data_IF_715103156938
#
_entry.id   IF_715103156938
#
_cell.length_a   1.000
_cell.length_b   1.000
_cell.length_c   1.000
_cell.angle_alpha   90.00
_cell.angle_beta   90.00
_cell.angle_gamma   90.00
#
_symmetry.space_group_name_H-M   'P 1'
#
loop_
_entity.id
_entity.type
_entity.pdbx_description
1 polymer ?
#
# COMPACT_ATOMS: atom_id res chain seq x y z
N UNK A 1 66.29 -14.74 -32.25
CA UNK A 1 64.32 -15.26 -32.76
C UNK A 1 64.35 -16.54 -32.34
N UNK A 2 63.35 -17.05 -32.35
CA UNK A 2 62.00 -16.42 -32.02
C UNK A 2 62.74 -15.95 -30.21
N UNK A 3 61.27 -15.92 -29.35
CA UNK A 3 59.96 -15.44 -29.33
C UNK A 3 59.32 -15.18 -28.36
N UNK A 4 58.43 -14.24 -28.40
CA UNK A 4 57.35 -14.05 -27.18
C UNK A 4 55.57 -14.36 -27.12
N UNK A 5 55.00 -15.45 -26.66
CA UNK A 5 53.48 -15.53 -26.48
C UNK A 5 52.88 -14.91 -25.25
N UNK A 6 52.40 -13.64 -25.59
CA UNK A 6 51.30 -13.34 -24.09
C UNK A 6 49.74 -14.02 -24.37
N UNK A 7 49.69 -15.06 -22.94
CA UNK A 7 48.63 -15.39 -22.99
C UNK A 7 47.61 -14.16 -21.98
N UNK A 8 45.75 -13.60 -22.55
CA UNK A 8 45.70 -13.44 -21.42
C UNK A 8 44.59 -14.26 -20.69
N UNK A 9 44.84 -13.72 -18.95
CA UNK A 9 43.58 -14.60 -18.51
C UNK A 9 42.74 -13.36 -18.24
N UNK A 10 41.39 -13.77 -18.10
CA UNK A 10 40.44 -13.30 -17.72
C UNK A 10 39.87 -13.67 -16.29
N UNK A 11 39.32 -12.87 -15.61
CA UNK A 11 38.67 -12.59 -13.92
C UNK A 11 37.53 -13.25 -13.99
N UNK A 12 37.14 -14.63 -13.54
CA UNK A 12 36.00 -15.52 -13.50
C UNK A 12 35.25 -14.54 -12.62
N UNK A 13 34.05 -14.67 -13.16
CA UNK A 13 33.03 -14.11 -11.66
C UNK A 13 32.78 -15.63 -10.82
N UNK A 14 32.66 -14.76 -9.55
CA UNK A 14 32.36 -15.68 -8.35
C UNK A 14 31.11 -15.41 -8.12
N UNK A 15 29.87 -16.78 -8.68
CA UNK A 15 28.65 -16.70 -7.97
C UNK A 15 28.66 -17.27 -6.50
N UNK A 16 27.94 -16.74 -5.71
CA UNK A 16 27.64 -17.26 -4.28
C UNK A 16 27.15 -19.09 -4.35
N UNK A 17 27.59 -19.52 -3.48
CA UNK A 17 27.42 -20.94 -3.17
C UNK A 17 26.23 -21.03 -2.11
N UNK A 18 24.88 -21.30 -2.55
CA UNK A 18 23.70 -21.21 -1.59
C UNK A 18 23.53 -22.34 -1.02
N UNK A 19 24.25 -23.36 -1.33
CA UNK A 19 24.27 -24.72 -0.31
C UNK A 19 24.17 -24.84 0.99
N UNK A 20 24.68 -23.76 1.84
CA UNK A 20 25.06 -24.05 3.28
C UNK A 20 23.32 -23.32 3.98
N UNK A 21 22.74 -22.61 3.22
CA UNK A 21 21.91 -22.23 4.15
C UNK A 21 20.21 -22.98 4.55
N UNK A 22 20.43 -23.64 3.72
CA UNK A 22 19.58 -24.99 3.87
C UNK A 22 19.78 -25.87 4.95
N UNK A 23 20.83 -26.26 5.41
CA UNK A 23 20.67 -27.39 6.28
C UNK A 23 20.35 -26.22 8.11
N UNK A 24 20.36 -25.13 7.77
CA UNK A 24 19.98 -24.19 9.27
C UNK A 24 18.32 -24.56 9.74
N UNK A 25 18.06 -24.01 8.41
CA UNK A 25 16.23 -24.39 8.39
C UNK A 25 15.79 -25.67 8.54
N UNK A 26 16.15 -26.65 8.33
CA UNK A 26 16.45 -28.28 8.87
C UNK A 26 16.55 -28.46 10.62
N UNK A 27 17.01 -27.96 10.30
CA UNK A 27 17.72 -27.84 11.92
C UNK A 27 16.72 -27.31 13.21
N UNK A 28 15.87 -26.18 12.93
CA UNK A 28 15.48 -25.37 13.48
C UNK A 28 13.73 -26.21 13.38
N UNK A 29 13.21 -26.90 12.20
CA UNK A 29 12.34 -27.24 12.32
C UNK A 29 11.98 -28.87 13.30
N UNK A 30 13.22 -29.82 13.01
CA UNK A 30 13.52 -30.31 14.17
C UNK A 30 13.60 -30.38 15.77
N UNK A 31 14.08 -29.16 16.01
CA UNK A 31 14.20 -28.52 17.50
C UNK A 31 12.42 -28.43 17.99
N UNK A 32 11.56 -27.73 16.75
CA UNK A 32 10.75 -27.19 17.06
C UNK A 32 9.28 -28.48 17.01
N UNK A 33 9.56 -29.29 16.02
CA UNK A 33 8.85 -30.73 16.49
C UNK A 33 8.85 -31.33 17.60
N UNK A 34 9.94 -30.83 18.03
CA UNK A 34 10.70 -32.00 19.27
C UNK A 34 10.19 -31.16 20.51
N UNK A 35 10.05 -29.85 20.77
CA UNK A 35 8.97 -29.10 21.96
C UNK A 35 7.47 -29.31 21.83
N UNK A 36 6.92 -29.43 20.50
CA UNK A 36 5.91 -29.78 20.09
C UNK A 36 5.36 -30.91 20.97
N UNK A 37 5.88 -31.95 20.50
CA UNK A 37 5.90 -33.46 21.07
C UNK A 37 6.29 -33.77 22.32
N UNK A 38 7.20 -33.61 23.15
CA UNK A 38 7.46 -33.23 24.31
C UNK A 38 6.64 -32.58 25.46
N UNK A 39 5.80 -31.67 24.96
CA UNK A 39 4.85 -30.92 25.35
C UNK A 39 2.95 -31.69 25.48
N UNK A 40 3.15 -32.63 24.75
CA UNK A 40 1.78 -33.75 24.70
C UNK A 40 2.48 -34.58 25.57
N UNK A 41 3.27 -35.12 26.40
CA UNK A 41 3.70 -35.88 27.77
C UNK A 41 2.95 -35.90 28.90
N UNK A 42 3.10 -34.58 29.05
CA UNK A 42 3.20 -34.08 30.54
C UNK A 42 1.39 -33.01 30.74
N UNK A 43 0.64 -33.41 30.44
CA UNK A 43 -0.91 -33.46 30.60
C UNK A 43 -1.60 -34.07 31.18
N UNK A 44 -1.28 -35.14 31.77
CA UNK A 44 -2.71 -35.71 32.12
C UNK A 44 -2.98 -36.15 33.41
N UNK A 45 -3.76 -34.90 33.89
CA UNK A 45 -4.40 -35.26 35.21
C UNK A 45 -5.74 -33.33 35.70
N UNK A 46 -6.51 -33.81 36.21
CA UNK A 46 -7.72 -32.68 35.80
C UNK A 46 -7.75 -31.79 34.74
N UNK A 47 -8.80 -31.77 33.99
CA UNK A 47 -9.89 -31.58 34.48
C UNK A 47 -11.18 -32.25 33.88
N UNK A 48 -11.80 -32.88 34.65
CA UNK A 48 -13.37 -33.52 34.03
C UNK A 48 -14.57 -32.77 34.42
N UNK A 49 -14.81 -31.82 33.55
CA UNK A 49 -16.51 -31.56 34.24
C UNK A 49 -17.07 -30.47 32.21
N UNK A 50 -18.35 -31.04 32.11
CA UNK A 50 -18.96 -29.85 30.94
C UNK A 50 -18.41 -30.10 29.66
N UNK A 51 -17.64 -30.15 28.82
CA UNK A 51 -19.00 -30.62 27.01
C UNK A 51 -19.52 -32.00 26.69
N UNK A 52 -20.59 -32.10 26.71
CA UNK A 52 -21.13 -33.19 26.51
C UNK A 52 -22.60 -33.07 25.62
N UNK A 53 -22.65 -32.02 24.75
CA UNK A 53 -23.86 -32.40 23.45
C UNK A 53 -23.01 -32.11 22.22
N UNK A 54 -23.43 -32.21 21.06
CA UNK A 54 -23.60 -33.32 20.65
C UNK A 54 -23.50 -33.25 18.94
N UNK A 55 -23.44 -34.79 18.88
CA UNK A 55 -22.86 -34.88 16.82
C UNK A 55 -23.31 -36.75 17.19
N UNK A 56 -24.27 -36.59 16.54
CA UNK A 56 -24.63 -37.62 15.68
C UNK A 56 -25.12 -37.23 14.46
N UNK A 57 -24.47 -38.34 13.42
CA UNK A 57 -24.65 -38.12 11.77
C UNK A 57 -26.18 -38.55 11.44
N UNK A 58 -26.71 -38.02 10.18
CA UNK A 58 -27.81 -38.79 9.35
C UNK A 58 -27.77 -38.47 7.70
N UNK A 59 -27.09 -39.66 6.87
CA UNK A 59 -27.05 -39.56 5.53
C UNK A 59 -28.61 -39.33 5.18
N UNK A 60 -28.78 -39.03 3.83
CA UNK A 60 -29.99 -39.45 3.34
C UNK A 60 -30.35 -38.00 2.25
N UNK A 61 -29.75 -37.64 1.06
CA UNK A 61 -30.28 -38.91 -0.13
C UNK A 61 -32.11 -38.00 -0.52
N UNK A 62 -31.96 -37.25 -1.49
CA UNK A 62 -32.37 -37.73 -2.91
C UNK A 62 -32.77 -36.52 -3.83
N UNK A 63 -33.13 -36.96 -5.24
CA UNK A 63 -32.95 -35.74 -6.54
C UNK A 63 -33.91 -34.60 -6.66
N UNK A 64 -33.70 -33.87 -7.42
CA UNK A 64 -34.30 -32.62 -7.73
C UNK A 64 -34.16 -31.78 -8.87
N UNK A 65 -33.58 -32.40 -9.93
CA UNK A 65 -33.93 -31.65 -11.35
C UNK A 65 -34.15 -30.33 -11.55
N UNK A 66 -33.30 -29.94 -12.83
CA UNK A 66 -33.64 -28.79 -13.75
C UNK A 66 -34.46 -27.75 -13.91
N UNK A 67 -33.87 -26.47 -13.95
CA UNK A 67 -34.43 -24.96 -14.69
C UNK A 67 -33.06 -24.40 -13.62
N UNK A 68 -33.33 -22.99 -14.70
CA UNK A 68 -33.60 -22.41 -15.95
C UNK A 68 -33.81 -21.25 -16.07
N UNK A 69 -33.08 -20.39 -17.42
CA UNK A 69 -32.95 -18.93 -17.49
C UNK A 69 -33.12 -18.08 -16.24
N UNK A 70 -32.34 -17.31 -16.23
CA UNK A 70 -31.78 -15.44 -17.13
C UNK A 70 -30.91 -15.17 -16.19
N UNK A 71 -29.61 -14.68 -17.00
CA UNK A 71 -28.99 -13.52 -16.43
C UNK A 71 -29.76 -12.19 -16.37
N UNK A 72 -29.86 -11.54 -14.86
CA UNK A 72 -30.40 -10.30 -15.68
C UNK A 72 -29.15 -9.52 -15.43
N UNK A 73 -28.29 -8.53 -16.21
CA UNK A 73 -27.52 -7.20 -16.01
C UNK A 73 -28.11 -6.20 -15.31
N UNK A 74 -27.20 -6.00 -14.31
CA UNK A 74 -27.68 -4.53 -13.80
C UNK A 74 -26.47 -3.43 -14.48
N UNK A 75 -27.01 -3.24 -16.24
CA UNK A 75 -26.84 -1.65 -16.26
C UNK A 75 -26.62 -0.86 -15.62
N UNK A 76 -25.95 -0.51 -14.13
CA UNK A 76 -26.34 1.06 -13.62
C UNK A 76 -25.07 2.02 -14.60
N UNK A 77 -26.06 2.72 -15.50
CA UNK A 77 -25.54 3.60 -16.12
C UNK A 77 -25.32 5.15 -15.12
N UNK A 78 -24.19 4.98 -14.54
CA UNK A 78 -23.20 6.54 -13.65
C UNK A 78 -23.21 7.37 -14.85
N UNK A 79 -24.82 8.03 -14.83
CA UNK A 79 -25.14 9.17 -15.98
C UNK A 79 -24.17 10.60 -14.46
N UNK A 80 -23.12 11.02 -15.15
CA UNK A 80 -22.42 11.93 -13.61
C UNK A 80 -23.08 13.29 -14.33
N UNK A 81 -24.32 13.87 -13.27
CA UNK A 81 -24.87 14.85 -13.87
C UNK A 81 -23.64 15.76 -12.62
N UNK A 82 -23.05 16.48 -13.70
CA UNK A 82 -22.10 18.06 -12.91
C UNK A 82 -23.59 18.86 -12.79
N UNK A 83 -24.48 18.92 -12.26
CA UNK A 83 -24.98 19.72 -11.26
C UNK A 83 -24.26 21.66 -11.57
N UNK A 84 -24.08 22.07 -12.22
CA UNK A 84 -24.06 23.35 -11.89
C UNK A 84 -24.64 24.30 -11.47
N UNK A 85 -24.29 25.02 -10.65
CA UNK A 85 -24.81 25.46 -8.98
C UNK A 85 -25.59 26.77 -9.53
N UNK A 86 -27.37 26.16 -9.81
CA UNK A 86 -28.20 26.68 -9.86
C UNK A 86 -28.72 27.79 -9.28
N UNK A 87 -29.06 29.18 -9.36
CA UNK A 87 -29.88 29.93 -8.58
C UNK A 87 -31.02 30.06 -8.32
N UNK A 88 -31.27 30.01 -7.10
CA UNK A 88 -32.84 29.96 -6.46
C UNK A 88 -33.16 31.25 -6.07
N UNK A 89 -33.72 32.04 -6.91
CA UNK A 89 -34.52 33.20 -6.67
C UNK A 89 -35.74 33.01 -5.59
N UNK A 90 -35.34 33.36 -4.44
CA UNK A 90 -36.69 33.17 -3.76
C UNK A 90 -37.58 34.90 -3.11
N UNK A 91 -38.46 34.78 -3.71
CA UNK A 91 -39.17 36.35 -3.80
C UNK A 91 -38.97 37.32 -2.07
N UNK A 92 -38.91 37.98 -2.38
CA UNK A 92 -38.93 38.99 -1.77
C UNK A 92 -40.04 39.17 -0.15
N UNK A 93 -39.68 39.29 1.29
CA UNK A 93 -40.35 39.51 2.05
C UNK A 93 -39.69 41.06 2.31
N UNK A 94 -40.10 41.98 2.98
CA UNK A 94 -39.80 43.46 3.21
C UNK A 94 -39.13 43.63 5.31
N UNK A 95 -38.26 44.45 4.79
CA UNK A 95 -38.25 45.40 6.25
C UNK A 95 -38.23 44.11 7.40
N UNK A 96 -36.82 44.62 8.08
CA UNK A 96 -35.50 45.36 9.15
C UNK A 96 -34.63 45.27 9.19
N UNK A 97 -34.29 46.82 9.47
CA UNK A 97 -32.64 47.13 9.59
C UNK A 97 -32.08 46.63 10.67
N UNK A 98 -30.77 47.28 10.57
CA UNK A 98 -29.60 47.77 11.79
C UNK A 98 -29.09 45.87 12.70
N UNK A 99 -28.10 45.33 12.05
CA UNK A 99 -26.59 45.90 12.44
C UNK A 99 -25.74 44.82 11.73
N UNK A 100 -24.64 45.88 11.29
CA UNK A 100 -23.46 45.22 10.44
C UNK A 100 -22.23 44.78 11.54
N UNK A 101 -22.42 43.74 12.16
CA UNK A 101 -21.45 42.64 12.90
C UNK A 101 -20.28 42.75 11.36
N UNK A 102 -19.51 42.96 11.36
CA UNK A 102 -18.38 42.66 10.47
C UNK A 102 -17.34 41.78 11.05
N UNK A 103 -17.95 40.49 11.01
CA UNK A 103 -17.20 39.00 10.86
C UNK A 103 -16.01 38.98 10.01
N UNK A 104 -14.88 39.76 10.73
CA UNK A 104 -13.65 39.87 9.68
C UNK A 104 -13.49 38.34 10.00
N UNK A 105 -13.72 37.47 8.93
CA UNK A 105 -13.24 36.15 8.98
C UNK A 105 -11.70 36.08 8.64
N UNK A 106 -10.92 35.80 9.51
CA UNK A 106 -9.04 36.19 9.57
C UNK A 106 -9.30 34.90 8.85
N UNK A 107 -9.61 33.91 7.73
CA UNK A 107 -8.76 32.50 6.98
C UNK A 107 -7.11 32.95 6.88
N UNK A 108 -6.75 33.07 8.14
CA UNK A 108 -5.31 32.74 7.79
C UNK A 108 -4.83 31.20 7.04
N UNK A 109 -4.95 31.20 6.04
CA UNK A 109 -4.08 29.59 5.31
C UNK A 109 -3.09 29.77 6.27
N UNK A 110 -3.09 28.80 6.95
CA UNK A 110 -1.40 28.26 7.73
C UNK A 110 -1.26 27.11 5.75
N UNK A 111 -0.67 28.29 5.11
CA UNK A 111 -0.26 27.05 3.93
C UNK A 111 0.62 25.64 4.58
N UNK A 112 -0.16 24.58 4.09
CA UNK A 112 0.17 23.08 4.99
C UNK A 112 1.33 23.67 4.37
N UNK A 113 2.64 22.89 5.88
CA UNK A 113 3.85 22.52 5.50
C UNK A 113 4.15 22.07 4.40
N UNK A 114 4.91 22.26 3.78
CA UNK A 114 5.37 21.83 2.79
C UNK A 114 6.45 20.84 2.55
N UNK A 115 6.00 19.82 2.39
CA UNK A 115 7.28 17.88 3.23
C UNK A 115 8.44 17.90 2.55
N UNK A 116 8.22 18.86 0.62
CA UNK A 116 9.33 18.84 -0.35
C UNK A 116 10.50 19.52 0.39
N UNK A 117 10.68 20.10 1.56
CA UNK A 117 11.95 20.75 2.40
C UNK A 117 12.70 19.78 2.69
N UNK A 118 12.39 18.79 2.92
CA UNK A 118 13.57 17.55 3.76
C UNK A 118 12.46 16.84 4.99
N UNK A 119 13.48 16.30 5.58
CA UNK A 119 13.00 15.37 6.77
C UNK A 119 12.17 16.49 7.81
N UNK A 120 11.29 15.73 8.74
CA UNK A 120 10.91 16.63 9.98
C UNK A 120 11.33 15.79 10.74
N UNK A 121 11.99 16.49 11.85
CA UNK A 121 12.81 15.71 13.10
C UNK A 121 12.47 16.40 14.60
N UNK A 122 11.66 15.44 15.60
CA UNK A 122 11.22 15.43 16.77
C UNK A 122 12.98 15.91 18.03
N UNK A 123 12.29 16.53 18.65
CA UNK A 123 13.16 16.36 19.86
C UNK A 123 12.37 15.54 20.94
N UNK A 124 12.73 13.95 20.77
CA UNK A 124 12.57 13.09 21.34
C UNK A 124 14.09 12.79 22.61
N UNK A 125 13.54 12.42 23.52
CA UNK A 125 14.78 11.76 24.58
C UNK A 125 14.75 10.27 24.11
N UNK A 126 16.19 9.77 24.46
CA UNK A 126 16.41 8.30 24.24
C UNK A 126 16.61 7.87 22.88
N UNK A 127 16.98 6.88 22.35
CA UNK A 127 17.79 5.64 21.39
C UNK A 127 16.19 5.72 20.63
N UNK A 128 17.13 5.87 19.08
CA UNK A 128 16.08 4.97 17.72
C UNK A 128 15.95 3.70 18.17
N UNK A 129 14.97 2.96 18.14
CA UNK A 129 14.53 1.53 18.17
C UNK A 129 14.32 1.14 16.53
N UNK A 130 13.69 1.95 15.89
CA UNK A 130 13.23 1.18 15.02
C UNK A 130 13.32 2.37 13.61
N UNK A 131 13.86 1.48 12.46
CA UNK A 131 13.74 2.07 11.04
C UNK A 131 12.75 1.47 10.36
N UNK A 132 11.42 2.46 10.27
CA UNK A 132 10.21 1.88 9.62
C UNK A 132 10.03 2.68 8.18
N UNK A 133 10.12 1.18 6.98
CA UNK A 133 9.81 2.06 5.45
C UNK A 133 8.51 1.45 4.87
N UNK A 134 7.50 3.04 5.01
CA UNK A 134 6.44 3.01 4.79
C UNK A 134 6.35 3.15 2.94
N UNK A 135 5.28 3.08 2.19
CA UNK A 135 4.85 4.13 1.39
C UNK A 135 3.90 3.33 -0.17
N UNK A 136 3.58 3.54 -1.09
CA UNK A 136 2.79 3.55 -1.79
C UNK A 136 3.17 2.07 -2.60
N UNK A 137 2.37 1.60 -2.80
CA UNK A 137 2.43 0.62 -4.23
C UNK A 137 3.31 1.21 -4.71
N UNK A 138 4.49 0.00 -5.68
CA UNK A 138 5.40 0.58 -6.90
C UNK A 138 6.20 1.79 -6.57
N UNK A 139 6.28 2.46 -5.13
CA UNK A 139 7.37 3.44 -5.25
C UNK A 139 8.62 3.34 -5.17
N UNK A 140 8.74 1.96 -4.66
CA UNK A 140 10.74 1.67 -4.70
C UNK A 140 10.82 0.65 -3.36
N UNK A 141 9.89 0.54 -2.69
CA UNK A 141 9.64 0.31 -0.99
C UNK A 141 10.70 -0.88 -0.83
N UNK A 142 10.47 -1.75 -1.83
CA UNK A 142 11.57 -2.85 -1.61
C UNK A 142 12.95 -2.79 -1.55
N UNK A 143 13.45 -1.90 -2.89
CA UNK A 143 14.92 -1.58 -3.22
C UNK A 143 15.64 -0.70 -1.74
N UNK A 144 14.46 0.48 -1.44
CA UNK A 144 14.74 1.24 -0.25
C UNK A 144 14.92 0.02 1.33
N UNK A 145 14.21 -0.57 1.50
CA UNK A 145 13.82 -1.84 2.57
C UNK A 145 15.26 -2.27 2.61
N UNK A 146 15.38 -3.04 1.27
CA UNK A 146 17.14 -4.17 1.23
C UNK A 146 17.96 -3.34 1.77
N UNK A 147 17.91 -2.29 0.63
CA UNK A 147 19.27 -1.34 1.52
C UNK A 147 19.32 -0.75 2.67
N UNK A 148 18.36 -0.30 3.41
CA UNK A 148 18.49 -0.11 4.77
C UNK A 148 19.02 -1.16 5.70
N UNK A 149 18.03 -2.56 5.07
CA UNK A 149 18.99 -3.67 6.05
C UNK A 149 20.27 -3.97 5.73
N UNK A 150 20.91 -3.66 4.62
CA UNK A 150 22.26 -3.89 4.02
C UNK A 150 23.18 -2.61 4.93
N UNK A 151 22.92 -1.62 5.06
CA UNK A 151 23.31 -0.75 5.81
C UNK A 151 23.25 -0.43 7.39
N UNK A 152 22.44 -0.53 8.30
CA UNK A 152 22.03 -0.79 9.54
C UNK A 152 21.28 -1.81 10.14
N UNK A 153 21.11 -3.26 9.20
CA UNK A 153 20.35 -4.41 9.89
C UNK A 153 20.81 -5.13 10.82
N UNK A 154 22.26 -5.09 11.53
CA UNK A 154 23.32 -5.84 12.31
C UNK A 154 23.20 -4.67 13.57
N UNK A 155 22.62 -3.24 13.20
CA UNK A 155 22.47 -2.54 14.47
C UNK A 155 21.39 -2.05 14.62
N UNK A 156 20.16 -1.72 14.24
CA UNK A 156 18.76 -1.43 13.88
C UNK A 156 17.70 -1.93 13.23
N UNK A 157 16.68 -2.93 13.83
CA UNK A 157 15.81 -3.40 13.16
C UNK A 157 15.07 -2.22 12.24
N UNK A 158 15.09 -2.79 11.06
CA UNK A 158 14.72 -2.12 9.86
C UNK A 158 13.19 -2.72 9.22
N UNK A 159 12.63 -2.29 9.26
CA UNK A 159 10.97 -3.11 9.20
C UNK A 159 10.05 -2.50 8.05
N UNK A 160 8.85 -2.90 7.37
CA UNK A 160 8.03 -2.45 6.73
C UNK A 160 6.84 -2.32 6.73
N UNK A 161 6.87 -2.07 8.30
CA UNK A 161 5.57 -2.02 9.39
C UNK A 161 6.02 -0.79 10.08
N UNK A 162 4.48 0.07 10.19
CA UNK A 162 4.99 0.84 11.22
C UNK A 162 3.85 0.96 12.07
N UNK A 163 2.70 1.57 11.70
CA UNK A 163 1.25 0.86 12.82
C UNK A 163 0.52 -0.34 12.07
N UNK A 164 0.95 0.49 10.80
CA UNK A 164 0.05 -1.16 9.51
C UNK A 164 1.26 -1.95 9.00
N UNK A 165 0.99 -2.39 8.00
CA UNK A 165 2.02 -3.23 6.89
C UNK A 165 2.23 -1.92 5.75
N UNK A 166 3.78 -1.77 5.00
CA UNK A 166 4.00 -0.06 4.18
C UNK A 166 2.81 0.48 3.34
N UNK A 167 2.37 -0.28 2.80
CA UNK A 167 1.24 -0.20 1.42
C UNK A 167 -0.25 0.92 2.32
N UNK A 168 -0.14 0.21 3.35
CA UNK A 168 -1.91 0.67 3.88
C UNK A 168 -1.68 2.11 4.86
N UNK A 169 -3.01 2.28 4.79
CA UNK A 169 -3.73 3.60 5.51
C UNK A 169 -2.86 3.46 6.81
N UNK A 170 -1.55 4.18 7.58
CA UNK A 170 -1.21 4.32 8.79
C UNK A 170 -2.43 5.11 9.76
N UNK A 171 -2.49 4.25 10.96
CA UNK A 171 -3.05 4.83 11.73
C UNK A 171 -2.23 5.60 13.05
N UNK A 172 -2.82 6.35 14.02
CA UNK A 172 -2.01 6.57 15.61
C UNK A 172 -2.82 6.15 16.49
N UNK A 173 -2.45 4.95 17.32
CA UNK A 173 -2.59 4.36 18.29
C UNK A 173 -1.71 3.79 19.25
N UNK A 174 -1.72 4.73 20.59
CA UNK A 174 -1.12 5.13 21.56
C UNK A 174 -0.34 3.38 22.10
N UNK A 175 -1.44 2.72 21.95
CA UNK A 175 -1.50 0.72 22.19
C UNK A 175 -0.40 0.08 21.43
N UNK A 176 -0.06 1.08 20.27
CA UNK A 176 0.71 -0.01 19.00
C UNK A 176 2.18 0.39 19.02
N UNK A 177 2.19 1.51 19.36
CA UNK A 177 3.47 2.13 19.38
C UNK A 177 3.95 3.41 21.14
N UNK A 178 5.29 3.13 21.30
CA UNK A 178 5.72 3.65 22.59
C UNK A 178 6.87 3.67 22.18
N UNK A 179 7.39 3.16 21.19
CA UNK A 179 8.83 3.02 21.14
C UNK A 179 9.59 4.43 19.56
N UNK A 180 10.62 4.83 20.03
CA UNK A 180 11.21 5.86 19.20
C UNK A 180 11.62 5.14 17.67
N UNK A 181 11.24 6.07 16.59
CA UNK A 181 10.96 5.41 15.36
C UNK A 181 11.62 6.42 14.69
N UNK A 182 12.72 6.06 13.42
CA UNK A 182 12.65 6.72 12.23
C UNK A 182 11.65 6.05 11.03
N UNK A 183 11.03 6.78 10.67
CA UNK A 183 9.52 6.46 9.66
C UNK A 183 10.07 7.58 8.14
N UNK A 184 10.01 6.06 7.24
CA UNK A 184 10.43 7.05 5.91
C UNK A 184 9.40 6.16 5.15
N UNK A 185 8.72 7.66 4.37
CA UNK A 185 7.45 7.48 3.68
C UNK A 185 8.23 7.54 2.06
N UNK A 186 8.19 6.65 1.29
CA UNK A 186 8.30 6.34 -0.12
C UNK A 186 6.91 7.01 -1.31
N UNK A 187 7.44 7.56 -1.58
CA UNK A 187 6.46 8.36 -2.48
C UNK A 187 7.34 8.27 -4.06
N UNK A 188 6.26 8.05 -4.83
CA UNK A 188 6.71 8.09 -6.59
C UNK A 188 5.88 9.02 -7.89
N UNK A 189 6.09 9.56 -8.52
CA UNK A 189 5.98 10.41 -9.68
C UNK A 189 4.23 9.54 -9.79
N UNK A 190 3.40 10.62 -9.81
CA UNK A 190 2.07 9.79 -10.06
C UNK A 190 1.06 9.33 -11.42
N UNK A 191 1.94 9.71 -12.65
CA UNK A 191 2.28 9.21 -13.51
C UNK A 191 2.58 7.70 -13.92
N UNK A 192 3.80 8.07 -13.17
CA UNK A 192 5.09 6.42 -13.24
C UNK A 192 4.02 5.57 -12.43
N UNK A 193 3.58 6.10 -11.20
CA UNK A 193 2.62 5.38 -10.37
C UNK A 193 1.91 4.89 -10.74
N UNK A 194 0.68 5.21 -11.24
CA UNK A 194 -0.72 5.16 -11.58
C UNK A 194 -0.62 3.69 -12.88
N UNK A 195 0.54 4.04 -13.76
CA UNK A 195 0.71 3.35 -14.99
C UNK A 195 1.37 1.70 -14.47
N UNK A 196 2.21 2.33 -13.62
CA UNK A 196 2.50 0.94 -12.36
C UNK A 196 1.62 -0.04 -12.07
N UNK A 197 0.66 0.70 -11.30
CA UNK A 197 -0.85 -0.06 -10.65
C UNK A 197 -1.77 -0.40 -11.62
N UNK A 198 -1.55 -0.01 -13.02
CA UNK A 198 -2.09 -0.53 -14.33
C UNK A 198 -1.75 -1.75 -14.55
N UNK A 199 -0.42 -1.43 -14.63
CA UNK A 199 0.05 -3.18 -15.38
C UNK A 199 0.26 -4.34 -14.15
N UNK A 200 0.25 -3.88 -12.67
CA UNK A 200 0.21 -4.56 -11.54
C UNK A 200 -0.34 -4.25 -10.45
N UNK A 201 -1.94 -4.11 -10.71
CA UNK A 201 -3.23 -4.05 -9.47
C UNK A 201 -2.80 -5.18 -8.14
N UNK A 202 -1.92 -4.85 -7.63
CA UNK A 202 -1.73 -5.65 -6.26
C UNK A 202 -2.75 -5.48 -5.31
N UNK A 203 -3.28 -6.54 -4.71
CA UNK A 203 -4.47 -6.77 -4.24
C UNK A 203 -5.65 -6.41 -4.68
N UNK A 204 -5.83 -5.74 -6.16
CA UNK A 204 -6.95 -5.16 -6.63
C UNK A 204 -7.26 -5.73 -7.73
N UNK A 205 -7.96 -7.08 -7.68
CA UNK A 205 -8.24 -7.97 -8.77
C UNK A 205 -8.98 -7.17 -9.90
N UNK A 206 -9.94 -7.01 -9.56
CA UNK A 206 -10.97 -6.16 -10.29
C UNK A 206 -10.40 -5.36 -11.23
N UNK A 207 -9.44 -4.72 -11.49
CA UNK A 207 -8.78 -3.85 -11.93
C UNK A 207 -7.77 -4.61 -12.86
N UNK A 208 -6.89 -5.63 -12.84
CA UNK A 208 -6.68 -6.18 -13.68
C UNK A 208 -6.84 -6.05 -14.90
N UNK A 209 -5.81 -5.88 -15.75
CA UNK A 209 -5.67 -6.36 -17.99
C UNK A 209 -6.90 -4.86 -17.90
N UNK A 210 -6.64 -3.82 -17.19
CA UNK A 210 -7.57 -2.57 -18.36
C UNK A 210 -6.53 -1.96 -18.25
N UNK A 211 -7.52 -1.33 -19.51
CA UNK A 211 -7.14 0.06 -20.52
C UNK A 211 -6.94 1.43 -19.51
N UNK A 212 -5.97 2.26 -19.87
CA UNK A 212 -5.49 3.12 -18.85
C UNK A 212 -6.97 4.28 -18.74
N UNK A 213 -7.66 4.25 -19.33
CA UNK A 213 -9.26 5.52 -19.42
C UNK A 213 -10.07 4.73 -18.05
N UNK A 214 -10.40 3.16 -18.56
CA UNK A 214 -11.27 2.45 -18.02
C UNK A 214 -10.44 1.94 -16.14
N UNK A 215 -8.77 2.22 -16.10
CA UNK A 215 -8.39 1.66 -14.83
C UNK A 215 -8.51 2.92 -14.21
N UNK A 216 -8.39 4.11 -14.84
CA UNK A 216 -8.67 5.48 -14.08
C UNK A 216 -10.09 6.13 -13.62
N UNK A 217 -10.71 5.38 -14.11
CA UNK A 217 -12.21 6.05 -13.56
C UNK A 217 -12.75 5.06 -13.24
N UNK A 218 -12.74 3.93 -13.27
CA UNK A 218 -13.28 3.00 -11.80
C UNK A 218 -13.31 2.83 -10.28
N UNK A 219 -13.94 2.64 -9.83
CA UNK A 219 -14.07 3.29 -8.25
C UNK A 219 -13.16 1.67 -8.00
N UNK A 220 -12.06 2.12 -6.62
CA UNK A 220 -11.66 1.20 -6.10
C UNK A 220 -11.99 0.55 -4.83
N UNK A 221 -12.59 -0.64 -5.55
CA UNK A 221 -13.51 -1.55 -4.55
C UNK A 221 -13.76 -2.95 -5.23
N UNK A 222 -13.44 -3.76 -5.19
CA UNK A 222 -13.85 -5.19 -4.91
C UNK A 222 -15.35 -5.74 -4.18
N UNK A 223 -15.48 -7.53 -4.23
CA UNK A 223 -16.69 -8.05 -4.08
C UNK A 223 -16.63 -8.12 -2.56
N UNK A 224 -17.78 -7.77 -2.07
CA UNK A 224 -17.43 -8.65 -0.08
C UNK A 224 -18.77 -9.73 -0.70
N UNK A 225 -17.75 -10.97 -0.36
CA UNK A 225 -17.72 -12.33 -0.30
C UNK A 225 -18.92 -12.59 0.46
N UNK A 226 -19.51 -14.35 0.94
CA UNK A 226 -20.09 -14.48 1.62
C UNK A 226 -19.74 -14.69 3.20
N UNK A 227 -18.20 -14.69 3.62
CA UNK A 227 -17.89 -14.52 4.68
C UNK A 227 -18.44 -13.25 5.72
N UNK A 228 -17.88 -12.10 4.37
CA UNK A 228 -18.19 -10.76 4.78
C UNK A 228 -19.94 -10.45 5.55
N UNK A 229 -20.58 -11.10 4.33
CA UNK A 229 -22.16 -11.27 4.78
C UNK A 229 -22.38 -11.81 6.09
N UNK A 230 -22.16 -12.78 6.31
CA UNK A 230 -22.36 -13.79 7.87
C UNK A 230 -21.63 -12.85 8.83
N UNK A 231 -20.74 -11.76 8.57
CA UNK A 231 -20.21 -11.29 10.04
C UNK A 231 -20.59 -10.23 10.23
N UNK A 232 -21.64 -9.47 9.33
CA UNK A 232 -22.53 -8.29 9.08
C UNK A 232 -23.62 -8.65 9.99
N UNK A 233 -24.38 -10.49 8.97
CA UNK A 233 -25.29 -10.25 9.76
C UNK A 233 -25.34 -11.16 11.62
N UNK A 234 -23.88 -11.78 11.50
CA UNK A 234 -23.92 -12.30 12.73
C UNK A 234 -24.03 -10.90 13.58
N UNK A 235 -23.01 -10.12 13.69
CA UNK A 235 -22.86 -8.41 14.74
C UNK A 235 -24.42 -7.62 14.22
N UNK A 236 -25.35 -7.74 13.80
CA UNK A 236 -26.66 -7.24 13.62
C UNK A 236 -27.76 -8.38 14.38
N UNK A 237 -27.34 -9.34 14.43
CA UNK A 237 -27.66 -10.67 15.48
C UNK A 237 -28.02 -10.38 16.53
N UNK A 238 -26.28 -10.46 17.00
CA UNK A 238 -25.63 -10.15 18.38
C UNK A 238 -25.98 -8.82 19.17
N UNK A 239 -26.72 -7.72 18.26
CA UNK A 239 -26.70 -6.19 18.60
C UNK A 239 -25.18 -5.60 18.81
N UNK A 240 -24.08 -6.06 18.57
CA UNK A 240 -23.10 -5.71 18.47
C UNK A 240 -22.57 -4.72 17.30
N UNK A 241 -21.85 -3.21 17.49
CA UNK A 241 -21.29 -2.52 16.42
C UNK A 241 -20.32 -3.70 15.40
N UNK A 242 -20.87 -3.19 14.07
CA UNK A 242 -19.43 -4.56 13.05
C UNK A 242 -18.43 -3.99 13.24
N UNK A 243 -17.74 -2.48 13.46
CA UNK A 243 -16.28 -2.17 13.68
C UNK A 243 -15.55 -3.03 14.64
N UNK A 244 -15.96 -3.58 15.29
CA UNK A 244 -15.63 -4.00 16.88
C UNK A 244 -15.19 -5.67 16.24
N UNK A 245 -15.54 -6.26 15.03
CA UNK A 245 -15.51 -7.70 14.30
C UNK A 245 -14.61 -8.16 14.10
N UNK A 246 -13.31 -7.29 13.78
CA UNK A 246 -11.80 -7.17 13.56
C UNK A 246 -11.82 -6.79 12.20
N UNK A 247 -10.64 -6.79 11.41
CA UNK A 247 -10.75 -7.51 10.01
C UNK A 247 -9.43 -7.49 9.53
N UNK A 248 -9.32 -7.78 8.56
CA UNK A 248 -8.01 -8.03 7.50
C UNK A 248 -6.92 -6.63 8.14
N UNK A 249 -5.25 -6.97 8.60
CA UNK A 249 -4.39 -6.37 8.22
C UNK A 249 -4.79 -5.01 9.57
N UNK A 250 -5.27 -5.09 10.68
CA UNK A 250 -5.62 -4.49 11.45
C UNK A 250 -6.98 -2.97 10.85
N UNK A 251 -7.65 -3.76 10.37
CA UNK A 251 -8.53 -2.43 9.68
C UNK A 251 -9.63 -3.08 10.67
N UNK A 252 -10.98 -2.09 10.76
CA UNK A 252 -12.37 -2.21 11.35
C UNK A 252 -13.40 -2.86 9.50
N UNK A 253 -14.56 -3.49 9.92
CA UNK A 253 -15.19 -3.80 9.12
C UNK A 253 -15.78 -2.79 7.59
N UNK A 254 -15.82 -1.83 7.93
CA UNK A 254 -15.88 -0.84 6.96
C UNK A 254 -14.74 0.41 6.44
N UNK A 255 -13.68 0.14 6.79
CA UNK A 255 -12.68 0.87 6.19
C UNK A 255 -12.09 -0.81 4.99
N UNK A 256 -12.13 -1.33 4.97
CA UNK A 256 -12.04 -2.63 3.56
C UNK A 256 -12.57 -3.09 3.02
N UNK A 257 -12.66 -3.92 2.00
CA UNK A 257 -13.21 -4.78 1.45
C UNK A 257 -12.47 -6.34 0.53
N UNK A 258 -12.67 -6.82 0.64
CA UNK A 258 -12.99 -7.48 1.54
C UNK A 258 -12.60 -7.71 3.32
N UNK A 259 -13.37 -7.92 4.42
CA UNK A 259 -13.10 -8.14 5.67
C UNK A 259 -12.49 -9.29 6.06
N UNK A 260 -13.42 -9.92 5.51
CA UNK A 260 -12.38 -11.75 5.63
C UNK A 260 -11.27 -12.32 5.09
N UNK A 261 -10.77 -13.13 5.40
CA UNK A 261 -9.69 -13.83 4.97
C UNK A 261 -10.22 -15.10 3.98
N UNK A 262 -11.23 -15.62 4.09
CA UNK A 262 -12.10 -16.30 3.47
C UNK A 262 -12.49 -15.83 1.89
N UNK A 263 -13.22 -14.57 2.38
CA UNK A 263 -13.04 -13.88 1.05
C UNK A 263 -11.98 -13.20 -0.25
N UNK A 264 -10.95 -13.02 0.68
CA UNK A 264 -9.47 -12.40 0.17
C UNK A 264 -9.01 -13.27 -0.44
N UNK A 265 -9.72 -13.86 -1.47
CA UNK A 265 -8.68 -15.06 -2.75
C UNK A 265 -7.57 -14.58 -3.13
N UNK A 266 -6.19 -15.24 -2.76
CA UNK A 266 -5.00 -14.92 -3.38
C UNK A 266 -5.28 -15.22 -5.32
N UNK A 267 -4.55 -14.57 -6.19
CA UNK A 267 -4.56 -14.59 -7.13
C UNK A 267 -2.74 -14.44 -7.63
N UNK A 268 -2.06 -15.70 -8.42
CA UNK A 268 -0.66 -15.69 -8.49
C UNK A 268 -0.01 -14.21 -8.74
N UNK A 269 0.89 -13.92 -8.91
CA UNK A 269 1.64 -12.55 -8.66
C UNK A 269 0.79 -11.46 -8.07
N UNK A 270 -0.64 -11.09 -7.85
CA UNK A 270 -1.63 -10.43 -7.51
C UNK A 270 -1.19 -10.25 -5.85
N UNK A 271 -1.37 -11.30 -5.20
CA UNK A 271 -1.34 -11.53 -4.02
C UNK A 271 -3.13 -11.13 -3.56
N UNK A 272 -3.80 -11.67 -2.30
CA UNK A 272 -4.93 -11.68 -1.94
C UNK A 272 -5.51 -10.42 -1.81
N UNK A 273 -6.64 -10.41 -2.67
CA UNK A 273 -7.50 -8.81 -2.61
C UNK A 273 -7.73 -8.23 -1.43
N UNK A 274 -7.27 -7.09 -1.47
CA UNK A 274 -7.68 -6.28 -0.83
C UNK A 274 -8.00 -4.64 -0.96
N UNK A 275 -9.31 -4.27 -0.43
CA UNK A 275 -9.87 -2.57 -1.38
C UNK A 275 -9.47 -1.69 0.47
N UNK A 276 -9.03 -0.51 -0.09
CA UNK A 276 -8.93 0.35 1.62
C UNK A 276 -10.56 1.82 0.70
N UNK A 277 -11.29 1.66 1.81
CA UNK A 277 -12.42 3.12 1.55
C UNK A 277 -11.89 3.85 2.20
N UNK A 278 -13.11 5.17 1.43
CA UNK A 278 -12.75 6.63 2.46
C UNK A 278 -12.45 6.62 3.72
N UNK A 279 -11.64 7.30 3.80
CA UNK A 279 -11.53 7.31 5.43
C UNK A 279 -12.11 8.33 6.31
N UNK A 280 -13.00 8.79 5.81
CA UNK A 280 -13.90 10.49 6.23
C UNK A 280 -15.45 9.56 6.42
N UNK A 281 -15.44 8.14 6.85
CA UNK A 281 -16.47 7.66 7.70
C UNK A 281 -17.49 7.17 6.62
N UNK A 282 -17.84 7.67 5.60
CA UNK A 282 -19.01 7.14 4.91
C UNK A 282 -18.54 5.52 4.25
N UNK A 283 -17.56 5.12 4.51
CA UNK A 283 -17.53 3.35 4.39
C UNK A 283 -17.64 3.56 2.47
N UNK A 284 -17.53 4.28 1.82
CA UNK A 284 -17.45 4.50 0.45
C UNK A 284 -16.15 4.10 -0.43
N UNK A 285 -16.46 3.55 -1.47
CA UNK A 285 -15.49 3.07 -2.70
C UNK A 285 -14.56 4.61 -2.56
N UNK A 286 -13.35 4.65 -3.24
CA UNK A 286 -13.11 5.81 -3.95
C UNK A 286 -13.46 6.09 -5.20
N UNK A 287 -13.47 7.16 -5.58
CA UNK A 287 -14.15 7.59 -6.83
C UNK A 287 -13.46 6.82 -7.89
N UNK A 288 -12.38 6.67 -8.08
CA UNK A 288 -10.96 6.22 -8.81
C UNK A 288 -9.48 6.28 -7.64
N UNK A 289 -8.41 5.56 -8.66
CA UNK A 289 -7.27 5.09 -7.85
C UNK A 289 -6.52 7.01 -7.21
N UNK A 290 -6.94 7.77 -8.36
CA UNK A 290 -6.09 8.79 -7.50
C UNK A 290 -6.92 9.51 -6.33
N UNK A 291 -7.75 8.94 -6.33
CA UNK A 291 -8.76 9.54 -5.10
C UNK A 291 -8.16 8.91 -3.81
N UNK A 292 -8.02 7.48 -4.11
CA UNK A 292 -6.97 6.86 -3.10
C UNK A 292 -5.57 7.35 -2.61
N UNK A 293 -5.26 7.46 -3.79
CA UNK A 293 -3.64 8.30 -3.39
C UNK A 293 -3.32 9.65 -2.78
N UNK A 294 -4.39 10.58 -3.91
CA UNK A 294 -4.61 11.80 -2.72
C UNK A 294 -4.61 11.71 -0.90
N UNK A 295 -5.74 10.53 -0.88
CA UNK A 295 -5.55 10.86 0.68
C UNK A 295 -4.49 9.76 1.25
N UNK A 296 -3.82 8.86 0.25
CA UNK A 296 -2.88 8.03 1.27
C UNK A 296 -1.48 9.14 1.61
N UNK A 297 -1.57 10.11 0.38
CA UNK A 297 -0.51 11.17 0.38
C UNK A 297 -0.51 12.15 1.80
N UNK A 298 -2.52 12.55 2.09
CA UNK A 298 -2.71 13.21 3.26
C UNK A 298 -2.15 12.37 4.82
N UNK A 299 -2.90 10.92 4.64
CA UNK A 299 -2.40 10.28 5.95
C UNK A 299 -0.71 10.04 5.95
N UNK A 300 0.05 9.56 4.71
CA UNK A 300 1.27 9.44 5.42
C UNK A 300 1.84 11.08 5.74
N UNK A 301 1.70 12.07 5.59
CA UNK A 301 1.99 13.56 6.29
C UNK A 301 1.26 13.52 6.93
N UNK A 302 0.41 12.83 8.02
CA UNK A 302 -0.01 13.10 9.41
C UNK A 302 1.32 12.53 10.21
N UNK A 303 1.60 11.55 9.85
CA UNK A 303 2.39 10.41 10.53
C UNK A 303 3.31 11.03 11.28
N UNK A 304 4.35 11.94 11.19
CA UNK A 304 4.79 12.83 11.71
C UNK A 304 4.63 13.48 13.47
N UNK A 305 3.16 13.56 13.18
CA UNK A 305 2.65 13.93 14.70
C UNK A 305 2.55 12.29 15.20
N UNK A 306 2.56 11.36 15.28
CA UNK A 306 1.89 10.34 15.29
C UNK A 306 3.21 9.53 16.75
N UNK A 307 2.07 8.87 17.76
CA UNK A 307 3.05 8.59 18.92
C UNK A 307 4.18 7.80 18.49
N UNK A 308 5.39 8.04 18.96
CA UNK A 308 6.71 7.14 18.86
C UNK A 308 7.56 7.65 17.73
N UNK A 309 6.84 8.53 17.00
CA UNK A 309 7.40 9.10 15.44
C UNK A 309 8.89 10.13 15.94
N UNK A 310 9.97 9.68 16.11
CA UNK A 310 11.47 10.76 16.02
C UNK A 310 11.52 11.47 15.12
N UNK A 311 11.50 10.88 13.56
CA UNK A 311 11.68 11.67 12.39
C UNK A 311 10.97 11.08 11.45
N UNK A 312 10.45 11.89 10.42
CA UNK A 312 10.18 11.48 9.37
C UNK A 312 10.41 12.54 8.19
N UNK A 313 10.88 11.12 7.25
CA UNK A 313 11.85 11.45 6.15
C UNK A 313 10.35 11.05 4.29
N UNK A 314 10.07 12.17 4.10
CA UNK A 314 9.49 12.14 2.76
C UNK A 314 10.22 12.16 1.75
N UNK A 315 10.43 10.93 0.71
CA UNK A 315 11.74 10.87 -0.35
C UNK A 315 10.68 9.91 -1.26
N UNK A 316 11.02 10.55 -2.28
CA UNK A 316 11.06 10.49 -3.87
C UNK A 316 11.48 9.34 -4.62
N UNK A 317 10.88 8.35 -5.19
CA UNK A 317 12.13 7.70 -5.85
C UNK A 317 12.47 7.99 -6.91
N UNK A 318 12.04 9.22 -7.45
CA UNK A 318 12.74 9.60 -8.24
C UNK A 318 14.40 10.58 -8.12
N UNK A 319 13.96 11.03 -6.83
CA UNK A 319 14.82 11.93 -6.47
C UNK A 319 15.89 10.70 -6.13
N UNK A 320 15.74 10.04 -4.99
CA UNK A 320 16.47 8.85 -4.60
C UNK A 320 17.44 8.21 -5.88
N UNK A 321 17.02 8.10 -7.48
CA UNK A 321 17.35 7.17 -8.34
C UNK A 321 18.07 8.21 -8.74
N UNK A 322 18.13 9.57 -9.19
CA UNK A 322 18.69 10.34 -9.54
C UNK A 322 19.82 10.87 -8.75
N UNK A 323 19.67 11.40 -7.06
CA UNK A 323 21.02 11.74 -6.40
C UNK A 323 21.86 10.70 -5.92
N UNK A 324 21.05 9.25 -5.94
CA UNK A 324 22.12 8.13 -5.14
C UNK A 324 20.99 8.28 -3.76
N UNK A 325 21.54 7.19 -2.44
CA UNK A 325 20.98 7.20 -1.29
C UNK A 325 22.16 7.91 0.26
N UNK A 326 23.25 8.39 -0.49
CA UNK A 326 24.28 9.28 0.17
C UNK A 326 23.65 10.14 0.96
N UNK A 327 22.71 10.92 0.65
CA UNK A 327 22.19 11.87 1.54
C UNK A 327 21.23 11.22 2.38
N UNK A 328 20.70 10.33 1.86
CA UNK A 328 19.38 9.52 2.67
C UNK A 328 20.56 9.13 3.71
N UNK A 329 21.09 8.37 3.56
CA UNK A 329 22.25 7.44 5.03
C UNK A 329 22.53 8.45 5.47
N UNK A 330 23.33 9.54 5.28
CA UNK A 330 24.06 10.84 6.19
C UNK A 330 23.02 10.93 6.89
N UNK A 331 22.02 11.33 6.75
CA UNK A 331 20.51 11.86 7.60
C UNK A 331 20.12 10.93 8.71
N UNK A 332 20.34 9.51 7.79
CA UNK A 332 19.80 8.57 9.09
C UNK A 332 20.73 8.67 10.17
N UNK A 333 21.99 8.61 9.45
CA UNK A 333 23.21 8.70 10.57
C UNK A 333 23.13 9.55 11.56
N UNK A 334 22.86 10.77 11.67
CA UNK A 334 22.66 11.80 11.88
C UNK A 334 21.40 11.86 13.34
N UNK A 335 20.13 11.38 12.73
CA UNK A 335 19.04 10.42 13.93
C UNK A 335 19.01 9.86 14.78
N UNK A 336 19.47 8.46 14.11
CA UNK A 336 19.83 7.08 14.97
C UNK A 336 21.35 7.48 15.43
N UNK A 337 22.14 8.10 15.41
CA UNK A 337 23.37 7.97 15.78
C UNK A 337 24.12 6.98 15.84
N UNK A 338 23.55 6.17 14.62
CA UNK A 338 24.56 4.55 13.58
C UNK A 338 25.12 5.28 12.73
N UNK A 339 26.05 4.43 12.39
CA UNK A 339 27.00 4.68 11.10
C UNK A 339 26.43 3.41 9.70
N UNK A 340 26.36 3.99 8.93
CA UNK A 340 25.92 2.76 7.43
C UNK A 340 27.30 2.17 7.37
N UNK A 341 26.83 0.77 7.20
CA UNK A 341 28.12 -0.12 6.99
C UNK A 341 27.61 -0.89 5.46
N UNK A 342 27.36 -0.37 4.33
CA UNK A 342 27.23 0.06 3.21
C UNK A 342 27.82 0.83 2.64
N UNK A 343 28.01 0.78 1.47
CA UNK A 343 28.18 1.92 0.09
C UNK A 343 26.92 2.23 -0.12
N UNK A 344 26.39 3.26 -0.66
CA UNK A 344 25.64 4.27 -0.71
C UNK A 344 24.90 3.48 -2.40
N UNK A 345 24.05 3.42 -2.77
CA UNK A 345 23.83 3.48 -4.03
C UNK A 345 23.99 5.07 -5.14
N UNK A 346 25.12 4.84 -5.74
CA UNK A 346 25.23 5.98 -6.97
C UNK A 346 23.46 6.41 -7.89
N UNK A 347 23.80 7.73 -7.98
CA UNK A 347 22.19 8.41 -8.42
C UNK A 347 23.02 7.97 -9.90
N UNK A 348 21.63 7.95 -10.40
CA UNK A 348 22.41 7.52 -11.98
C UNK A 348 22.08 8.48 -12.94
N UNK A 349 22.00 10.36 -12.50
CA UNK A 349 22.05 10.95 -12.77
C UNK A 349 20.91 12.09 -13.65
N UNK A 350 20.50 10.92 -13.92
CA UNK A 350 18.76 11.14 -14.59
C UNK A 350 17.50 10.50 -14.12
N UNK A 351 16.82 11.21 -14.49
CA UNK A 351 15.55 10.56 -13.96
C UNK A 351 14.75 10.18 -15.19
N UNK A 352 14.61 8.93 -15.67
CA UNK A 352 13.80 8.52 -16.16
C UNK A 352 12.30 7.62 -16.21
N UNK A 353 11.36 8.18 -17.04
CA UNK A 353 9.74 8.32 -17.50
C UNK A 353 9.21 7.37 -18.10
N UNK A 354 8.37 6.68 -17.54
CA UNK A 354 7.59 6.23 -18.45
C UNK A 354 6.75 6.42 -19.44
N UNK A 355 6.91 6.36 -21.02
CA UNK A 355 6.20 6.89 -22.14
C UNK A 355 5.25 6.40 -22.20
N UNK A 356 3.82 7.13 -21.49
CA UNK A 356 2.70 7.13 -21.81
C UNK A 356 1.65 7.86 -22.70
N UNK A 357 0.39 7.45 -22.57
CA UNK A 357 -0.40 8.31 -23.52
C UNK A 357 -0.75 9.72 -23.66
N UNK A 358 -0.52 10.69 -24.87
CA UNK A 358 -0.55 12.29 -24.59
C UNK A 358 -2.10 12.63 -23.64
N UNK A 359 -3.00 11.71 -23.98
CA UNK A 359 -4.17 11.71 -23.43
C UNK A 359 -4.27 11.31 -21.90
N UNK A 360 -3.65 10.56 -21.72
CA UNK A 360 -3.19 9.99 -20.18
C UNK A 360 -2.94 11.16 -19.65
N UNK A 361 -1.69 11.67 -19.98
CA UNK A 361 -1.10 12.74 -19.49
C UNK A 361 -1.56 14.08 -19.00
N UNK A 362 -3.22 14.52 -20.75
CA UNK A 362 -4.05 15.31 -20.05
C UNK A 362 -4.87 15.06 -19.48
N UNK A 363 -5.61 13.71 -18.81
CA UNK A 363 -5.71 13.37 -18.22
C UNK A 363 -6.00 13.34 -16.96
N UNK A 364 -4.37 12.90 -16.57
CA UNK A 364 -3.72 12.88 -15.17
C UNK A 364 -3.50 14.49 -15.03
N UNK A 365 -3.19 15.60 -15.52
CA UNK A 365 -2.88 16.96 -15.48
C UNK A 365 -4.54 17.51 -14.97
N UNK A 366 -5.67 16.88 -15.81
CA UNK A 366 -7.21 17.54 -15.25
C UNK A 366 -7.52 17.39 -14.10
N UNK A 367 -7.18 15.62 -13.72
CA UNK A 367 -8.17 15.12 -12.60
C UNK A 367 -6.92 15.44 -11.34
N UNK A 368 -5.77 14.36 -11.63
CA UNK A 368 -5.11 14.70 -9.99
C UNK A 368 -5.26 16.19 -9.55
N UNK A 369 -5.59 16.01 -7.47
CA UNK A 369 -4.92 16.33 -7.05
C UNK A 369 -3.73 17.50 -6.66
N UNK A 370 -3.24 18.28 -7.23
CA UNK A 370 -1.95 18.82 -7.76
C UNK A 370 -1.85 19.49 -6.63
N UNK A 371 -2.33 20.32 -5.86
CA UNK A 371 -2.21 20.95 -4.49
C UNK A 371 -1.32 19.89 -3.29
N UNK A 372 -2.39 18.44 -3.38
CA UNK A 372 -1.44 17.17 -2.86
C UNK A 372 -0.49 16.77 -3.05
N UNK A 373 -0.10 16.74 -4.26
CA UNK A 373 0.70 15.65 -4.89
C UNK A 373 2.34 16.82 -4.91
N UNK A 374 1.89 18.23 -4.93
CA UNK A 374 2.69 19.64 -4.81
C UNK A 374 3.66 19.54 -2.93
N UNK A 375 2.46 18.64 -2.03
CA UNK A 375 3.05 18.65 -0.84
C UNK A 375 4.07 17.51 -0.86
N UNK A 376 4.41 16.78 -1.42
CA UNK A 376 5.06 15.86 -1.36
C UNK A 376 6.63 16.42 -2.60
N UNK A 377 6.01 17.41 -3.34
CA UNK A 377 7.13 18.08 -4.33
C UNK A 377 6.79 17.30 -5.69
N UNK A 378 6.20 17.03 -6.46
CA UNK A 378 5.45 16.56 -7.62
C UNK A 378 4.93 17.97 -8.03
N UNK A 379 4.73 18.09 -9.55
CA UNK A 379 4.68 18.92 -10.16
C UNK A 379 3.54 18.43 -11.66
N UNK A 380 2.58 18.95 -12.74
CA UNK A 380 2.18 18.44 -13.78
C UNK A 380 3.70 18.64 -14.74
N UNK A 381 3.39 17.33 -15.76
CA UNK A 381 4.15 17.28 -17.13
C UNK A 381 3.82 17.32 -18.21
N UNK A 382 4.20 17.67 -18.80
CA UNK A 382 3.64 18.41 -20.13
C UNK A 382 3.61 17.16 -21.07
N UNK A 383 2.59 17.26 -21.86
CA UNK A 383 2.00 15.49 -23.09
C UNK A 383 3.20 15.18 -23.80
N UNK A 384 4.47 14.63 -23.66
CA UNK A 384 5.74 14.12 -24.83
C UNK A 384 5.01 13.21 -25.86
N UNK A 385 5.65 13.94 -26.84
CA UNK A 385 4.93 13.07 -28.39
C UNK A 385 5.31 11.95 -28.18
N UNK A 386 4.23 10.90 -28.17
CA UNK A 386 4.08 9.78 -27.88
C UNK A 386 3.54 8.68 -29.18
N UNK A 387 4.91 7.54 -29.83
CA UNK A 387 4.38 6.78 -30.63
C UNK A 387 4.19 5.63 -29.91
N UNK A 388 3.38 5.01 -30.21
CA UNK A 388 2.46 3.69 -29.60
C UNK A 388 4.10 3.05 -29.98
N UNK A 389 3.73 1.65 -28.82
CA UNK A 389 4.88 0.89 -29.37
C UNK A 389 3.94 0.14 -30.45
N UNK A 390 4.71 -0.19 -31.92
CA UNK A 390 4.67 -0.67 -32.67
C UNK A 390 4.08 -2.14 -32.18
N UNK A 391 2.47 -2.50 -32.95
CA UNK A 391 1.90 -3.58 -32.18
C UNK A 391 3.13 -4.76 -33.21
N UNK A 392 3.55 -4.92 -31.82
CA UNK A 392 4.32 -6.65 -31.86
C UNK A 392 3.77 -7.73 -32.02
N UNK A 393 3.98 -7.95 -33.75
CA UNK A 393 3.19 -9.22 -34.60
C UNK A 393 3.14 -9.98 -33.60
N UNK A 394 2.18 -10.67 -33.23
CA UNK A 394 2.19 -11.39 -31.94
C UNK A 394 2.39 -12.54 -32.41
N UNK A 395 3.62 -12.70 -32.07
CA UNK A 395 4.66 -13.93 -33.11
C UNK A 395 5.15 -15.06 -31.60
N UNK A 396 3.56 -15.80 -31.68
CA UNK A 396 3.80 -17.21 -31.19
C UNK A 396 4.47 -17.38 -29.99
N UNK A 397 4.59 -16.80 -28.34
CA UNK A 397 5.39 -17.22 -27.43
C UNK A 397 4.53 -18.62 -27.14
N UNK A 398 5.38 -19.78 -27.96
CA UNK A 398 4.97 -20.90 -27.09
C UNK A 398 5.08 -21.17 -26.27
N UNK A 399 4.71 -21.05 -25.30
CA UNK A 399 4.58 -22.00 -23.99
C UNK A 399 5.90 -22.64 -23.92
N UNK A 400 7.22 -21.62 -23.35
CA UNK A 400 7.96 -22.42 -22.23
C UNK A 400 7.42 -22.30 -21.06
N UNK A 401 7.31 -23.47 -20.56
CA UNK A 401 6.97 -23.86 -19.13
C UNK A 401 7.93 -23.63 -18.28
N UNK A 402 7.60 -22.79 -16.80
CA UNK A 402 8.86 -22.26 -15.99
C UNK A 402 9.33 -23.72 -15.12
N UNK A 403 10.51 -23.86 -15.47
CA UNK A 403 11.22 -24.89 -14.06
C UNK A 403 11.13 -24.00 -13.46
N UNK A 404 11.01 -24.75 -11.84
CA UNK A 404 10.98 -24.75 -10.55
C UNK A 404 12.54 -24.29 -9.62
#
# INVERSE_FOLDING_TARGET
>A
MPSMNSTSLSPERRCCDYKKLNLLALGGTLVYAGYLLGSMENGAESVFAAVNSAFTNSDGSDDGTVGGLRAASPSASWDTRLTNSGSWDIGMGEEDEDDHLELQSAHVEKSAPSYANGPVIYKHDGPVSTINLIGERHSGTNWITDHLVDCFGDQIQVQTNFTRFKHWFQIDDEYYRNESAVVIAMFRDPYDWVEAMRERPHHAHDHIGMEWKDFVTKPWVGPRGPADKIKLQKSKEDGKPIENAGCLAGYKFDEVVPCSLEDSVTNEGYSNYMYELMHDGSHRAYGSIIDLRREKILNFLQIPKFHGVRAFFPERYEALNLRGTAGLLAQLEEVTGLKAKCEPFKGTGAVTHKGVDPEYTKWMNKFVDWDVEGMVGYVQREPVPWTPPTPVEAAAETSVSPAI
#
